data_IF_149087654822
#
_entry.id   IF_149087654822
#
_cell.length_a   1.000
_cell.length_b   1.000
_cell.length_c   1.000
_cell.angle_alpha   90.00
_cell.angle_beta   90.00
_cell.angle_gamma   90.00
#
_symmetry.space_group_name_H-M   'P 1'
#
loop_
_entity.id
_entity.type
_entity.pdbx_description
1 polymer ?
#
# COMPACT_ATOMS: atom_id res chain seq x y z
N UNK A 1 -29.94 13.81 -15.55
CA UNK A 1 -28.64 13.93 -14.88
C UNK A 1 -28.85 13.32 -14.07
N UNK A 2 -27.82 12.74 -13.55
CA UNK A 2 -27.71 12.36 -12.10
C UNK A 2 -27.38 13.09 -11.00
N UNK A 3 -27.99 13.17 -9.94
CA UNK A 3 -27.66 13.86 -9.43
C UNK A 3 -26.38 13.70 -8.38
N UNK A 4 -25.37 14.32 -7.47
CA UNK A 4 -24.17 14.46 -7.04
C UNK A 4 -24.83 13.24 -6.09
N UNK A 5 -25.94 12.43 -5.53
CA UNK A 5 -26.04 11.79 -4.50
C UNK A 5 -25.73 10.22 -5.30
N UNK A 6 -26.54 10.16 -6.31
CA UNK A 6 -26.34 9.46 -7.24
C UNK A 6 -24.72 8.84 -8.06
N UNK A 7 -23.65 10.03 -8.33
CA UNK A 7 -22.90 10.20 -8.52
C UNK A 7 -21.54 9.27 -7.61
N UNK A 8 -21.79 9.92 -6.27
CA UNK A 8 -21.75 9.43 -4.82
C UNK A 8 -21.43 8.24 -4.96
N UNK A 9 -22.98 7.55 -4.60
CA UNK A 9 -23.13 6.03 -4.54
C UNK A 9 -22.79 5.26 -5.37
N UNK A 10 -22.34 5.48 -6.91
CA UNK A 10 -21.92 4.46 -8.03
C UNK A 10 -20.10 4.63 -7.46
N UNK A 11 -19.83 5.93 -7.28
CA UNK A 11 -18.28 5.73 -6.82
C UNK A 11 -17.53 5.01 -5.67
N UNK A 12 -18.50 5.24 -4.66
CA UNK A 12 -18.37 4.38 -3.48
C UNK A 12 -18.75 2.66 -3.94
N UNK A 13 -19.59 2.42 -4.84
CA UNK A 13 -19.72 0.90 -5.08
C UNK A 13 -18.41 0.66 -5.62
N UNK A 14 -18.01 1.55 -6.92
CA UNK A 14 -16.75 0.85 -7.93
C UNK A 14 -15.40 0.83 -7.05
N UNK A 15 -15.33 1.65 -6.17
CA UNK A 15 -13.92 2.10 -4.95
C UNK A 15 -13.83 0.70 -4.14
N UNK A 16 -15.48 0.56 -3.74
CA UNK A 16 -15.36 -0.97 -2.77
C UNK A 16 -15.08 -2.09 -3.78
N UNK A 17 -15.43 -2.33 -4.63
CA UNK A 17 -15.07 -3.11 -5.39
C UNK A 17 -13.88 -3.52 -6.36
N UNK A 18 -13.35 -2.61 -6.78
CA UNK A 18 -11.64 -2.39 -6.75
C UNK A 18 -10.90 -2.82 -5.51
N UNK A 19 -11.44 -2.08 -4.22
CA UNK A 19 -10.40 -2.22 -3.06
C UNK A 19 -10.67 -3.65 -2.79
N UNK A 20 -11.76 -4.48 -3.27
CA UNK A 20 -11.83 -6.05 -2.73
C UNK A 20 -11.62 -6.69 -3.74
N UNK A 21 -11.33 -6.77 -5.10
CA UNK A 21 -10.48 -7.38 -6.03
C UNK A 21 -8.89 -7.22 -5.62
N UNK A 22 -8.79 -5.87 -5.23
CA UNK A 22 -6.72 -5.86 -4.86
C UNK A 22 -6.78 -6.57 -4.01
N UNK A 23 -7.31 -6.42 -2.87
CA UNK A 23 -7.19 -7.55 -1.95
C UNK A 23 -7.37 -8.79 -1.62
N UNK A 24 -8.07 -9.43 -2.52
CA UNK A 24 -8.02 -10.91 -2.83
C UNK A 24 -6.78 -11.45 -3.56
N UNK A 25 -6.68 -10.30 -4.95
CA UNK A 25 -5.06 -10.73 -5.61
C UNK A 25 -4.07 -10.28 -4.43
N UNK A 26 -3.97 -9.45 -3.89
CA UNK A 26 -2.68 -9.89 -2.41
C UNK A 26 -2.81 -10.73 -1.62
N UNK A 27 -3.90 -11.50 -1.78
CA UNK A 27 -3.90 -12.58 -0.89
C UNK A 27 -3.83 -13.53 -1.80
N UNK A 28 -4.23 -14.16 -2.74
CA UNK A 28 -3.71 -15.09 -3.27
C UNK A 28 -2.30 -14.63 -4.01
N UNK A 29 -1.73 -13.82 -4.17
CA UNK A 29 -0.21 -13.87 -4.74
C UNK A 29 0.84 -13.65 -3.18
N UNK A 30 0.07 -13.60 -1.60
CA UNK A 30 0.76 -14.08 -0.40
C UNK A 30 1.08 -15.48 0.03
N UNK A 31 -0.52 -15.54 -0.10
CA UNK A 31 -0.95 -17.34 0.49
C UNK A 31 -0.07 -18.59 -0.33
N UNK A 32 -0.43 -18.07 -1.83
CA UNK A 32 0.41 -19.47 -2.69
C UNK A 32 1.29 -19.36 -2.86
N UNK A 33 2.72 -18.75 -3.11
CA UNK A 33 3.34 -18.90 -2.32
C UNK A 33 3.96 -19.24 -1.20
N UNK A 34 3.40 -18.14 -0.07
CA UNK A 34 3.82 -19.12 0.89
C UNK A 34 3.80 -20.62 1.69
N UNK A 35 2.62 -21.08 1.45
CA UNK A 35 1.90 -22.07 1.27
C UNK A 35 2.92 -23.18 0.57
N UNK A 36 2.54 -22.91 -0.81
CA UNK A 36 3.63 -23.56 -1.54
C UNK A 36 5.31 -23.87 -0.67
N UNK A 37 5.94 -22.99 -0.35
CA UNK A 37 7.42 -23.01 0.27
C UNK A 37 7.12 -23.34 1.47
N UNK A 38 6.07 -23.34 2.50
CA UNK A 38 5.97 -24.15 3.74
C UNK A 38 5.72 -25.75 3.42
N UNK A 39 5.27 -26.15 2.34
CA UNK A 39 5.26 -27.50 2.27
C UNK A 39 6.89 -27.90 1.71
N UNK A 40 7.30 -27.56 1.29
CA UNK A 40 8.95 -27.78 0.78
C UNK A 40 9.66 -27.72 1.93
N UNK A 41 9.58 -26.24 3.04
CA UNK A 41 10.61 -26.18 4.07
C UNK A 41 10.16 -26.19 4.93
N UNK A 42 9.00 -26.69 5.44
CA UNK A 42 8.84 -26.86 6.68
C UNK A 42 9.19 -25.67 7.92
N UNK A 43 8.83 -25.00 7.58
CA UNK A 43 9.37 -23.54 8.54
C UNK A 43 9.20 -23.94 10.48
N UNK A 44 9.98 -23.92 11.00
CA UNK A 44 9.41 -23.17 12.96
C UNK A 44 8.44 -22.22 12.62
N UNK A 45 7.89 -22.06 13.92
CA UNK A 45 7.02 -21.00 14.55
C UNK A 45 7.54 -19.76 14.15
N UNK A 46 9.20 -19.89 14.21
CA UNK A 46 9.80 -18.57 15.15
C UNK A 46 10.29 -17.95 13.61
N UNK A 47 10.35 -18.98 12.33
CA UNK A 47 10.36 -18.58 10.90
C UNK A 47 9.53 -17.67 10.52
N UNK A 48 7.85 -18.41 10.66
CA UNK A 48 7.06 -17.83 10.09
C UNK A 48 6.66 -16.34 11.28
N UNK A 49 7.13 -16.08 12.45
CA UNK A 49 7.02 -15.09 12.91
C UNK A 49 8.17 -13.80 12.77
N UNK A 50 8.85 -14.17 12.38
CA UNK A 50 10.33 -13.39 12.28
C UNK A 50 9.58 -12.70 10.78
N UNK A 51 9.61 -13.88 9.47
CA UNK A 51 9.01 -13.79 8.26
C UNK A 51 7.56 -12.55 8.79
N UNK A 52 6.80 -12.81 9.15
CA UNK A 52 5.69 -12.22 8.90
C UNK A 52 6.42 -10.67 9.48
N UNK A 53 7.01 -10.50 10.48
CA UNK A 53 7.40 -9.24 10.98
C UNK A 53 8.10 -8.28 9.57
N UNK A 54 9.23 -9.35 9.23
CA UNK A 54 9.93 -8.30 8.41
C UNK A 54 9.03 -8.13 6.79
N UNK A 55 7.93 -8.87 6.47
CA UNK A 55 6.93 -8.48 5.54
C UNK A 55 5.97 -7.19 6.03
N UNK A 56 5.71 -7.13 7.15
CA UNK A 56 4.99 -5.94 7.59
C UNK A 56 5.55 -4.93 7.69
N UNK A 57 7.60 -4.58 7.36
CA UNK A 57 8.32 -3.68 7.52
C UNK A 57 8.48 -3.41 6.44
N UNK A 58 8.10 -4.53 5.34
CA UNK A 58 9.27 -4.05 4.37
C UNK A 58 7.69 -4.12 3.28
N UNK A 59 6.23 -4.63 3.40
CA UNK A 59 5.58 -3.34 3.27
C UNK A 59 5.13 -2.28 3.28
N UNK A 60 5.81 -1.50 4.77
CA UNK A 60 5.49 -0.01 5.05
C UNK A 60 6.78 0.58 4.18
N UNK A 61 7.98 -0.14 3.86
CA UNK A 61 8.90 0.45 3.29
C UNK A 61 8.82 0.50 1.49
N UNK A 62 8.11 -0.40 1.15
CA UNK A 62 7.43 -0.77 -0.18
C UNK A 62 6.29 0.73 -0.36
N UNK A 63 5.46 0.74 0.72
CA UNK A 63 4.38 1.61 0.63
C UNK A 63 4.85 3.11 0.23
N UNK A 64 5.88 3.38 1.10
CA UNK A 64 6.76 4.31 0.67
C UNK A 64 7.68 4.57 -0.41
N UNK A 65 8.17 4.03 -1.13
CA UNK A 65 9.04 4.01 -2.04
C UNK A 65 8.37 3.83 -2.83
N UNK A 66 7.21 3.28 -3.28
CA UNK A 66 6.33 3.19 -4.31
C UNK A 66 5.25 4.47 -4.08
N UNK A 67 4.95 5.12 -3.56
CA UNK A 67 4.40 5.95 -3.33
C UNK A 67 5.04 7.68 -3.39
N UNK A 68 6.44 7.36 -3.04
CA UNK A 68 7.34 8.38 -3.33
C UNK A 68 8.23 8.38 -4.67
N UNK A 69 8.13 7.01 -5.49
CA UNK A 69 9.03 7.42 -6.52
C UNK A 69 8.46 6.52 -7.78
N UNK A 70 7.13 5.90 -7.58
CA UNK A 70 6.22 5.56 -8.44
C UNK A 70 5.10 6.50 -8.88
N UNK A 71 4.26 6.87 -7.91
CA UNK A 71 2.76 7.51 -7.69
C UNK A 71 3.10 8.86 -7.93
N UNK A 72 4.50 9.40 -7.11
CA UNK A 72 4.56 10.89 -7.52
C UNK A 72 5.50 11.23 -8.69
N UNK A 73 5.72 10.37 -9.57
CA UNK A 73 6.83 10.07 -10.67
C UNK A 73 5.43 10.67 -12.09
N UNK A 74 5.91 12.01 -12.35
CA UNK A 74 5.83 12.65 -13.33
C UNK A 74 5.05 11.44 -14.63
N UNK A 75 4.73 11.70 -15.85
CA UNK A 75 4.08 11.45 -16.81
C UNK A 75 4.69 9.80 -16.75
N UNK A 76 3.94 9.01 -15.55
CA UNK A 76 3.81 7.54 -15.70
C UNK A 76 1.84 7.37 -15.77
N UNK A 77 1.95 5.86 -16.04
CA UNK A 77 0.35 5.68 -15.26
C UNK A 77 0.03 5.95 -14.11
N UNK A 78 0.92 5.48 -13.37
CA UNK A 78 0.83 5.72 -11.98
C UNK A 78 0.85 7.25 -11.28
N UNK A 79 1.42 7.86 -11.68
CA UNK A 79 1.69 9.51 -11.67
C UNK A 79 0.61 10.19 -11.97
N UNK A 80 -0.18 9.71 -12.88
CA UNK A 80 -1.27 10.21 -13.68
C UNK A 80 -2.15 10.16 -12.71
N UNK A 81 -2.43 8.91 -12.62
CA UNK A 81 -3.89 8.34 -12.11
C UNK A 81 -3.15 8.84 -10.37
N UNK A 82 -2.17 9.06 -9.72
CA UNK A 82 -2.34 9.20 -8.17
C UNK A 82 -2.70 10.42 -8.51
N UNK A 83 -2.20 11.98 -9.69
CA UNK A 83 -2.15 13.14 -10.14
C UNK A 83 -3.82 13.29 -9.54
N UNK A 84 -5.22 12.17 -10.23
CA UNK A 84 -6.43 12.05 -10.26
C UNK A 84 -6.92 11.89 -9.03
N UNK A 85 -6.19 11.13 -8.16
CA UNK A 85 -6.61 10.71 -6.65
C UNK A 85 -6.67 12.32 -6.09
N UNK A 86 -5.38 12.92 -6.03
CA UNK A 86 -4.94 13.82 -5.55
C UNK A 86 -6.36 15.16 -5.92
N UNK A 87 -6.67 15.60 -7.00
CA UNK A 87 -7.31 16.30 -7.89
C UNK A 87 -8.78 15.93 -7.64
N UNK A 88 -9.25 14.79 -7.07
CA UNK A 88 -11.10 14.38 -6.58
C UNK A 88 -11.41 14.40 -5.26
N UNK A 89 -10.82 14.97 -4.31
CA UNK A 89 -10.70 15.27 -2.74
C UNK A 89 -11.99 15.91 -2.28
N UNK A 90 -13.23 15.43 -2.14
CA UNK A 90 -14.32 15.92 -2.04
C UNK A 90 -14.98 16.21 -2.88
N UNK A 91 -15.22 15.89 -3.78
CA UNK A 91 -16.03 15.76 -4.99
C UNK A 91 -16.80 14.00 -4.65
N UNK A 92 -18.08 14.29 -5.46
CA UNK A 92 -19.23 13.44 -5.48
C UNK A 92 -18.27 11.75 -5.91
N UNK A 93 -17.27 11.94 -6.87
CA UNK A 93 -16.43 11.18 -7.40
C UNK A 93 -15.20 10.51 -6.81
N UNK A 94 -14.52 10.76 -5.89
CA UNK A 94 -13.76 10.85 -5.06
C UNK A 94 -12.59 9.25 -4.47
N UNK A 95 -14.38 8.46 -4.31
CA UNK A 95 -14.48 7.02 -3.43
C UNK A 95 -13.86 6.02 -5.18
N UNK A 96 -14.18 6.40 -6.22
CA UNK A 96 -13.73 6.21 -7.13
C UNK A 96 -12.37 5.60 -7.71
N UNK A 97 -11.27 7.00 -6.71
CA UNK A 97 -9.71 7.16 -7.15
C UNK A 97 -9.26 6.54 -5.77
N UNK A 98 -9.68 6.04 -4.82
CA UNK A 98 -8.78 6.04 -3.52
C UNK A 98 -8.12 5.18 -3.57
N UNK A 99 -8.20 4.17 -4.11
CA UNK A 99 -7.35 2.81 -3.91
C UNK A 99 -5.49 3.01 -4.63
N UNK A 100 -4.99 2.82 -4.14
CA UNK A 100 -4.09 3.35 -4.10
C UNK A 100 -2.98 2.87 -5.14
N UNK A 101 -3.20 1.52 -4.92
CA UNK A 101 -2.72 0.67 -6.42
C UNK A 101 -4.15 0.51 -7.31
N UNK A 102 -3.63 0.74 -8.83
CA UNK A 102 -5.20 0.70 -9.61
C UNK A 102 -5.51 -0.17 -9.73
N UNK A 103 -4.90 -1.40 -9.90
CA UNK A 103 -5.36 -2.85 -10.31
C UNK A 103 -4.63 -3.95 -9.63
N UNK A 104 -5.71 -4.94 -10.20
CA UNK A 104 -5.25 -6.25 -9.43
C UNK A 104 -3.88 -7.15 -10.27
N UNK A 105 -3.90 -6.27 -11.33
CA UNK A 105 -2.90 -7.18 -12.50
C UNK A 105 -1.62 -6.35 -11.75
N UNK A 106 -1.74 -5.09 -11.47
CA UNK A 106 -0.57 -4.29 -10.56
C UNK A 106 -0.12 -5.25 -9.11
N UNK A 107 -0.85 -5.19 -8.94
CA UNK A 107 -0.68 -6.34 -7.74
C UNK A 107 -0.06 -7.34 -7.67
N UNK A 108 -0.19 -7.92 -8.83
CA UNK A 108 0.74 -9.32 -9.10
C UNK A 108 1.99 -9.15 -9.39
N UNK A 109 2.20 -8.25 -10.76
CA UNK A 109 3.22 -8.06 -11.32
C UNK A 109 4.31 -7.37 -9.90
N UNK A 110 3.83 -6.40 -8.92
CA UNK A 110 4.38 -6.10 -7.79
C UNK A 110 5.12 -7.33 -7.22
N UNK A 111 4.28 -8.25 -6.61
CA UNK A 111 4.64 -9.53 -5.74
C UNK A 111 5.28 -10.12 -6.84
N UNK A 112 5.21 -10.93 -7.99
CA UNK A 112 6.85 -11.10 -8.97
C UNK A 112 7.79 -10.66 -9.43
N UNK A 113 7.81 -9.20 -9.12
CA UNK A 113 8.80 -7.87 -9.15
C UNK A 113 9.93 -8.22 -8.05
N UNK A 114 9.12 -8.37 -6.58
CA UNK A 114 10.06 -8.42 -5.34
C UNK A 114 10.05 -10.04 -4.71
N UNK A 115 9.11 -10.79 -5.54
CA UNK A 115 8.97 -11.79 -4.96
C UNK A 115 9.87 -13.20 -5.72
N UNK A 116 10.21 -13.04 -6.81
CA UNK A 116 11.05 -13.63 -7.48
C UNK A 116 12.43 -13.36 -6.94
N UNK A 117 13.06 -12.16 -6.94
CA UNK A 117 14.39 -12.24 -6.27
C UNK A 117 14.45 -12.40 -4.84
N UNK A 118 13.37 -11.99 -3.83
CA UNK A 118 13.57 -12.66 -2.78
C UNK A 118 13.68 -14.28 -2.75
N UNK A 119 12.82 -14.93 -3.44
CA UNK A 119 13.29 -16.26 -3.82
C UNK A 119 14.07 -16.69 -3.72
N UNK A 120 14.63 -16.34 -4.75
CA UNK A 120 16.60 -16.03 -5.56
C UNK A 120 16.92 -16.19 -4.25
N UNK A 121 16.98 -15.01 -3.24
CA UNK A 121 17.95 -14.86 -2.20
C UNK A 121 18.03 -15.83 -0.83
N UNK A 122 16.36 -16.21 -0.87
CA UNK A 122 16.13 -17.15 0.63
C UNK A 122 16.63 -18.38 0.09
N UNK A 123 17.05 -18.63 -1.27
CA UNK A 123 17.37 -20.51 -1.53
C UNK A 123 18.62 -20.11 -1.39
N UNK A 124 19.11 -19.05 -1.86
CA UNK A 124 21.09 -19.48 -1.72
C UNK A 124 21.40 -19.18 -0.54
N UNK A 125 20.39 -18.41 0.35
CA UNK A 125 21.10 -18.28 1.73
C UNK A 125 20.05 -19.43 3.19
N UNK A 126 19.42 -20.16 2.46
CA UNK A 126 18.69 -21.38 3.34
C UNK A 126 17.69 -20.38 4.38
N UNK A 127 17.19 -19.48 3.44
CA UNK A 127 15.65 -18.57 4.52
C UNK A 127 14.51 -18.77 3.99
N UNK A 128 13.95 -20.03 3.18
CA UNK A 128 12.85 -20.36 2.76
C UNK A 128 11.67 -20.34 3.41
N UNK A 129 11.87 -20.87 4.62
CA UNK A 129 11.30 -20.80 5.70
C UNK A 129 11.05 -19.44 6.01
N UNK A 130 11.91 -18.22 6.54
CA UNK A 130 11.50 -17.13 6.47
C UNK A 130 10.49 -16.19 5.56
N UNK A 131 11.03 -16.72 4.72
CA UNK A 131 10.36 -15.91 3.24
C UNK A 131 8.84 -16.29 3.38
N UNK A 132 8.71 -17.80 3.52
CA UNK A 132 7.03 -17.85 3.77
C UNK A 132 6.60 -16.93 4.49
N UNK A 133 6.87 -16.45 6.03
CA UNK A 133 6.06 -15.32 6.53
C UNK A 133 6.34 -13.87 6.10
N UNK A 134 7.20 -13.61 5.34
CA UNK A 134 7.53 -12.58 4.64
C UNK A 134 6.25 -12.41 3.83
N UNK A 135 6.10 -13.37 2.90
CA UNK A 135 4.76 -13.30 1.39
C UNK A 135 3.53 -12.89 2.64
N UNK A 136 3.19 -13.55 3.51
CA UNK A 136 2.10 -13.15 4.27
C UNK A 136 1.94 -12.11 4.90
N UNK A 137 2.88 -11.06 5.81
CA UNK A 137 3.12 -10.26 6.33
C UNK A 137 3.17 -8.93 5.02
N UNK A 138 4.04 -9.28 4.13
CA UNK A 138 3.91 -8.22 3.27
C UNK A 138 2.53 -8.30 2.39
N UNK A 139 1.77 -9.28 2.40
CA UNK A 139 0.02 -9.40 1.95
C UNK A 139 -0.43 -8.82 2.74
N UNK A 140 -0.95 -8.91 4.49
CA UNK A 140 -1.42 -8.60 5.11
C UNK A 140 -1.51 -6.77 5.59
N UNK A 141 0.03 -6.47 5.03
CA UNK A 141 0.40 -4.72 5.12
C UNK A 141 -0.06 -4.16 3.77
N UNK A 142 -0.34 -4.59 2.69
CA UNK A 142 -0.65 -4.13 1.30
C UNK A 142 -2.29 -3.90 1.48
N UNK A 143 -3.05 -4.81 2.20
CA UNK A 143 -4.48 -5.04 2.14
C UNK A 143 -5.26 -4.36 3.78
N UNK A 144 -4.14 -3.95 4.24
CA UNK A 144 -4.01 -2.68 5.72
C UNK A 144 -4.16 -1.31 5.17
N UNK A 145 -3.12 -1.42 3.95
CA UNK A 145 -3.00 -0.02 3.64
C UNK A 145 -4.11 0.77 2.70
N UNK A 146 -4.37 -0.25 2.22
CA UNK A 146 -5.71 -0.16 1.30
C UNK A 146 -6.81 0.43 1.84
N UNK A 147 -6.99 -0.18 2.97
CA UNK A 147 -8.36 0.13 3.46
C UNK A 147 -8.40 1.14 4.74
N UNK A 148 -7.19 1.66 5.60
CA UNK A 148 -6.92 2.36 5.90
C UNK A 148 -7.21 3.65 4.66
N UNK A 149 -6.42 3.28 4.02
CA UNK A 149 -6.31 4.91 3.08
C UNK A 149 -8.31 4.97 2.53
N UNK A 150 -8.60 4.06 2.48
CA UNK A 150 -9.96 4.00 2.20
C UNK A 150 -10.81 4.83 3.03
N UNK A 151 -10.85 4.68 4.71
CA UNK A 151 -11.17 4.75 5.62
C UNK A 151 -11.24 6.60 5.48
N UNK A 152 -9.56 6.74 5.88
CA UNK A 152 -9.13 8.24 5.58
C UNK A 152 -9.99 9.09 4.90
N UNK A 153 -9.64 8.25 3.56
CA UNK A 153 -11.11 9.35 2.65
C UNK A 153 -12.54 9.36 2.61
N UNK A 154 -12.78 8.33 3.34
CA UNK A 154 -14.25 8.15 3.31
C UNK A 154 -14.99 8.47 4.73
N UNK A 155 -14.18 8.92 5.37
CA UNK A 155 -14.36 9.73 6.69
C UNK A 155 -14.88 9.04 7.37
N UNK A 156 -13.94 7.78 7.22
CA UNK A 156 -15.03 6.36 8.40
C UNK A 156 -13.96 5.77 9.73
N UNK A 157 -14.60 5.31 10.31
CA UNK A 157 -14.37 5.03 11.84
C UNK A 157 -12.80 4.18 11.44
N UNK A 158 -11.37 4.89 11.83
CA UNK A 158 -10.36 4.17 12.30
C UNK A 158 -10.26 3.60 13.78
N UNK A 159 -9.29 2.52 14.37
CA UNK A 159 -8.93 2.39 15.29
C UNK A 159 -8.19 3.13 15.89
N UNK A 160 -8.24 3.61 17.47
CA UNK A 160 -7.86 4.32 17.80
C UNK A 160 -6.31 4.62 17.96
N UNK A 161 -5.68 3.77 18.07
CA UNK A 161 -3.97 3.68 17.67
C UNK A 161 -3.94 4.27 15.88
N UNK A 162 -4.57 4.69 15.03
CA UNK A 162 -4.37 5.38 13.85
C UNK A 162 -5.29 6.46 13.46
N UNK A 163 -6.26 6.95 14.70
CA UNK A 163 -6.67 8.32 14.76
C UNK A 163 -6.13 9.43 13.75
N UNK A 164 -4.70 9.55 14.35
CA UNK A 164 -3.93 10.40 13.96
C UNK A 164 -3.25 10.45 12.21
N UNK A 165 -3.42 9.27 11.73
CA UNK A 165 -2.90 8.87 10.18
C UNK A 165 -4.07 10.02 8.89
N UNK A 166 -5.24 10.02 9.71
CA UNK A 166 -6.41 10.69 8.93
C UNK A 166 -5.49 12.26 8.44
N UNK A 167 -4.96 12.55 9.50
CA UNK A 167 -4.50 14.10 9.32
C UNK A 167 -3.80 14.20 8.82
N UNK A 168 -2.66 12.90 9.42
CA UNK A 168 -1.20 12.99 8.62
C UNK A 168 -1.90 12.64 6.95
N UNK A 169 -1.75 11.94 6.43
CA UNK A 169 -2.70 11.84 5.07
C UNK A 169 -3.08 12.74 4.32
N UNK A 170 -4.16 13.42 5.09
CA UNK A 170 -4.44 14.37 4.47
C UNK A 170 -3.65 15.72 4.14
N UNK A 171 -2.53 16.38 5.29
CA UNK A 171 -1.63 17.06 5.13
C UNK A 171 -0.78 16.21 3.79
N UNK A 172 -0.76 15.51 3.14
CA UNK A 172 0.22 14.79 1.97
C UNK A 172 -0.32 15.89 1.05
N UNK A 173 -2.10 15.62 1.11
CA UNK A 173 -2.59 15.87 0.07
C UNK A 173 -2.71 17.31 -0.50
N UNK A 174 -2.45 18.22 1.03
CA UNK A 174 -2.41 19.52 0.64
C UNK A 174 -0.73 20.03 0.68
N UNK A 175 0.35 18.83 0.77
CA UNK A 175 1.57 19.29 0.78
C UNK A 175 2.22 17.66 -0.19
N UNK A 176 1.91 17.98 -1.70
CA UNK A 176 2.71 16.45 -2.25
C UNK A 176 3.65 15.70 -2.11
N UNK A 177 4.63 16.64 -1.56
CA UNK A 177 6.07 15.90 -1.67
C UNK A 177 6.51 16.06 -0.60
N UNK A 178 6.02 15.32 0.37
CA UNK A 178 5.99 14.79 2.27
C UNK A 178 4.72 13.92 2.07
N UNK A 179 5.23 13.38 3.25
CA UNK A 179 4.72 12.25 4.00
C UNK A 179 3.82 11.26 3.15
N UNK A 180 5.02 10.25 2.57
CA UNK A 180 4.19 9.04 1.92
C UNK A 180 3.97 7.98 2.22
N UNK A 181 4.06 7.58 3.21
CA UNK A 181 3.44 6.25 4.21
C UNK A 181 2.04 7.00 4.56
N UNK A 182 0.86 5.96 4.07
CA UNK A 182 -0.41 6.82 4.30
C UNK A 182 -0.54 6.37 6.11
N UNK A 183 -0.40 5.52 6.37
CA UNK A 183 -0.72 5.27 8.12
C UNK A 183 0.14 5.18 8.95
N UNK A 184 1.54 4.72 8.89
CA UNK A 184 2.40 4.41 9.55
C UNK A 184 3.71 5.11 9.35
N UNK A 185 3.80 6.26 9.47
CA UNK A 185 5.13 6.88 8.79
C UNK A 185 6.42 6.82 9.12
N UNK A 186 6.99 5.53 9.77
CA UNK A 186 8.10 4.81 9.55
C UNK A 186 9.26 5.21 8.66
N UNK A 187 8.77 4.94 7.42
CA UNK A 187 9.86 5.23 6.48
C UNK A 187 9.68 7.14 6.19
N UNK A 188 8.57 7.38 6.16
CA UNK A 188 9.04 8.87 6.52
C UNK A 188 9.55 9.41 7.39
N UNK A 189 9.52 9.18 8.77
CA UNK A 189 10.48 9.12 9.65
C UNK A 189 11.86 9.01 9.21
N UNK A 190 12.09 7.70 9.31
CA UNK A 190 13.71 7.05 9.06
C UNK A 190 13.81 8.30 8.23
N UNK A 191 13.34 8.78 6.79
CA UNK A 191 13.99 9.56 5.54
C UNK A 191 13.89 10.78 5.82
N UNK A 192 13.53 11.62 6.65
CA UNK A 192 13.10 12.78 7.08
C UNK A 192 12.15 13.26 6.23
N UNK A 193 11.03 12.82 5.87
CA UNK A 193 9.86 13.29 4.94
C UNK A 193 8.60 14.15 5.74
N UNK A 194 8.55 13.78 7.24
CA UNK A 194 7.39 14.24 7.45
C UNK A 194 6.99 16.14 8.15
N UNK A 195 8.22 16.57 7.79
CA UNK A 195 8.20 17.73 7.79
C UNK A 195 7.91 19.28 6.62
N UNK A 196 7.46 19.71 6.56
CA UNK A 196 7.08 20.72 5.51
C UNK A 196 8.11 21.37 5.04
N UNK A 197 8.62 21.70 3.73
CA UNK A 197 9.51 22.72 3.52
C UNK A 197 10.76 22.76 4.21
N UNK A 198 11.63 21.72 4.05
CA UNK A 198 13.34 22.03 3.49
C UNK A 198 13.34 22.05 1.89
N UNK A 199 13.04 22.91 1.57
CA UNK A 199 12.90 22.93 -0.02
C UNK A 199 14.47 23.32 0.48
N UNK A 200 15.66 22.50 -0.12
CA UNK A 200 16.70 22.76 -0.29
C UNK A 200 16.72 23.18 -1.98
N UNK A 201 16.03 24.69 -2.01
CA UNK A 201 16.67 25.23 -2.91
C UNK A 201 18.00 25.34 -3.17
N UNK A 202 19.17 24.65 -4.37
CA UNK A 202 20.35 25.10 -4.59
C UNK A 202 20.56 26.60 -4.61
N UNK A 203 21.80 26.71 -3.33
CA UNK A 203 22.14 28.21 -4.31
C UNK A 203 22.82 28.17 -5.35
#
# INVERSE_FOLDING_TARGET
MPTATEIRDIAIRHGKIKKRVNAIAALFCGMFPALWLAFHSHPTWQAWLLGVTIGLIWGNAFEYAYHRFLLHCPRTQHGAAHQEHHAQIGTPTEAEFVALISSPLNIVLLFVINGVPAFLISVLLGLQGILCGVFLGWSAYLILCEEVHWRIHMNSWLPPGLHFARAYHMSHHDIPNSRYNVFLPLFDLLLGNTDIGKSKLPV
#
